data_IF_778456853665
#
_entry.id   IF_778456853665
#
_cell.length_a   1.000
_cell.length_b   1.000
_cell.length_c   1.000
_cell.angle_alpha   90.00
_cell.angle_beta   90.00
_cell.angle_gamma   90.00
#
_symmetry.space_group_name_H-M   'P 1'
#
loop_
_entity.id
_entity.type
_entity.pdbx_description
1 polymer ?
#
# COMPACT_ATOMS: atom_id res chain seq x y z
N UNK A 1 14.70 -5.44 3.22
CA UNK A 1 14.77 -5.79 1.89
C UNK A 1 14.79 -4.18 1.26
N UNK A 2 15.40 -3.83 0.09
CA UNK A 2 15.49 -2.40 -0.46
C UNK A 2 15.12 -2.58 -1.91
N UNK A 3 14.25 -2.76 -2.35
CA UNK A 3 14.23 -2.55 -3.83
C UNK A 3 14.73 -1.41 -4.51
N UNK A 4 15.95 -1.17 -5.29
CA UNK A 4 16.37 -0.51 -6.40
C UNK A 4 16.09 -0.35 -7.39
N UNK A 5 15.17 0.56 -7.85
CA UNK A 5 14.75 0.07 -9.29
C UNK A 5 15.80 0.80 -10.07
N UNK A 6 16.41 0.36 -11.43
CA UNK A 6 17.26 0.90 -12.05
C UNK A 6 16.86 1.43 -13.29
N UNK A 7 15.88 2.44 -13.42
CA UNK A 7 15.86 2.89 -14.61
C UNK A 7 17.07 3.28 -15.92
N UNK A 8 17.04 3.20 -17.08
CA UNK A 8 15.67 3.03 -18.04
C UNK A 8 14.76 2.26 -18.25
N UNK A 9 15.94 0.86 -17.68
CA UNK A 9 15.20 -0.57 -17.89
C UNK A 9 14.08 -0.83 -16.65
N UNK A 10 13.19 -1.35 -16.91
CA UNK A 10 12.04 -1.26 -16.13
C UNK A 10 12.76 -3.34 -15.15
N UNK A 11 13.92 -2.75 -14.82
CA UNK A 11 14.53 -3.63 -13.48
C UNK A 11 14.70 -3.71 -12.66
N UNK A 12 14.92 -4.36 -11.30
CA UNK A 12 15.35 -3.41 -10.26
C UNK A 12 16.41 -5.17 -9.68
N UNK A 13 17.00 -4.37 -8.59
CA UNK A 13 17.52 -5.50 -7.57
C UNK A 13 16.93 -5.16 -6.01
N UNK A 14 17.31 -6.12 -5.10
CA UNK A 14 17.26 -6.21 -3.79
C UNK A 14 18.42 -6.14 -3.45
N UNK A 15 18.99 -4.81 -2.53
CA UNK A 15 19.70 -4.86 -0.97
C UNK A 15 19.47 -5.52 0.24
N UNK A 16 19.67 -6.23 0.67
CA UNK A 16 19.37 -7.04 2.36
C UNK A 16 19.79 -8.22 2.45
N UNK A 17 19.59 -8.54 3.68
CA UNK A 17 20.20 -9.83 4.58
C UNK A 17 19.90 -10.96 3.32
N UNK A 18 18.23 -11.18 3.26
CA UNK A 18 18.15 -12.49 2.54
C UNK A 18 18.33 -12.22 0.98
N UNK A 19 18.81 -11.27 0.24
CA UNK A 19 19.60 -11.30 -0.97
C UNK A 19 20.79 -11.54 -0.87
N UNK A 20 21.68 -11.11 -0.12
CA UNK A 20 22.87 -11.21 0.47
C UNK A 20 23.75 -12.40 0.62
N UNK A 21 23.01 -12.82 1.58
CA UNK A 21 23.14 -13.93 2.50
C UNK A 21 22.76 -15.24 1.99
N UNK A 22 21.51 -15.28 1.89
CA UNK A 22 20.40 -16.69 1.28
C UNK A 22 20.53 -16.63 0.03
N UNK A 23 21.15 -15.87 -0.82
CA UNK A 23 20.80 -15.71 -2.08
C UNK A 23 19.43 -15.54 -3.11
N UNK A 24 18.57 -15.32 -2.05
CA UNK A 24 17.05 -15.32 -2.89
C UNK A 24 17.08 -14.76 -4.18
N UNK A 25 16.41 -14.95 -4.66
CA UNK A 25 16.01 -14.47 -6.03
C UNK A 25 15.28 -12.77 -5.94
N UNK A 26 15.95 -12.23 -6.26
CA UNK A 26 15.04 -10.78 -6.06
C UNK A 26 13.45 -10.39 -6.86
N UNK A 27 13.29 -11.33 -7.69
CA UNK A 27 11.97 -11.27 -8.49
C UNK A 27 11.54 -11.84 -7.52
N UNK A 28 11.45 -12.83 -6.38
CA UNK A 28 10.28 -13.31 -5.84
C UNK A 28 10.55 -12.12 -4.69
N UNK A 29 11.33 -11.45 -3.96
CA UNK A 29 11.43 -10.59 -3.13
C UNK A 29 10.41 -9.54 -3.49
N UNK A 30 10.84 -8.97 -4.45
CA UNK A 30 10.10 -7.80 -5.23
C UNK A 30 8.53 -8.44 -4.98
N UNK A 31 8.24 -9.37 -5.71
CA UNK A 31 6.82 -9.58 -5.44
C UNK A 31 6.06 -10.54 -4.59
N UNK A 32 7.12 -10.49 -3.31
CA UNK A 32 6.52 -10.70 -1.80
C UNK A 32 6.18 -8.98 -1.32
N UNK A 33 7.28 -8.56 -1.85
CA UNK A 33 7.18 -6.85 -0.81
C UNK A 33 5.72 -6.06 -1.87
N UNK A 34 5.20 -6.74 -2.97
CA UNK A 34 4.24 -5.86 -3.63
C UNK A 34 2.73 -6.83 -2.69
N UNK A 35 3.12 -8.08 -2.63
CA UNK A 35 1.92 -8.80 -2.18
C UNK A 35 1.41 -8.20 -0.66
N UNK A 36 2.55 -7.98 0.60
CA UNK A 36 2.34 -7.38 1.49
C UNK A 36 1.82 -6.32 1.74
N UNK A 37 2.36 -5.24 0.60
CA UNK A 37 2.05 -3.74 0.62
C UNK A 37 0.45 -3.88 0.24
N UNK A 38 -0.08 -4.76 -0.33
CA UNK A 38 -1.79 -4.84 -1.50
C UNK A 38 -2.21 -5.08 0.12
N UNK A 39 -1.93 -6.37 0.96
CA UNK A 39 -2.64 -6.83 2.54
C UNK A 39 -2.82 -5.48 3.26
N UNK A 40 -1.74 -4.99 3.56
CA UNK A 40 -1.81 -3.66 4.22
C UNK A 40 -2.57 -2.71 3.48
N UNK A 41 -2.67 -2.42 2.62
CA UNK A 41 -4.33 -1.42 2.08
C UNK A 41 -5.21 -2.11 1.96
N UNK A 42 -5.33 -3.58 2.34
CA UNK A 42 -6.95 -3.94 2.60
C UNK A 42 -7.07 -4.01 3.79
N UNK A 43 -6.32 -4.65 4.37
CA UNK A 43 -6.51 -4.64 6.21
C UNK A 43 -6.60 -3.05 6.69
N UNK A 44 -6.05 -2.04 5.83
CA UNK A 44 -6.60 -1.09 6.49
C UNK A 44 -8.22 -0.06 6.28
N UNK A 45 -8.83 -0.49 4.81
CA UNK A 45 -10.37 -0.79 4.29
C UNK A 45 -10.96 -1.44 5.17
N UNK A 46 -10.62 -2.89 5.78
CA UNK A 46 -11.72 -3.85 7.05
C UNK A 46 -11.59 -2.85 8.16
N UNK A 47 -10.36 -2.55 8.92
CA UNK A 47 -10.57 -2.10 10.03
C UNK A 47 -11.29 -0.53 10.10
N UNK A 48 -11.14 -0.28 8.88
CA UNK A 48 -12.32 1.42 8.53
C UNK A 48 -13.94 0.98 8.75
N UNK A 49 -14.31 -0.20 7.59
CA UNK A 49 -14.95 -0.50 7.79
C UNK A 49 -15.81 -1.30 9.02
N UNK A 50 -14.82 -1.71 9.70
CA UNK A 50 -15.31 -2.30 10.86
C UNK A 50 -15.81 -1.74 11.76
N UNK A 51 -15.45 -0.78 12.30
CA UNK A 51 -15.46 0.68 12.75
C UNK A 51 -16.27 1.34 12.24
N UNK A 52 -16.94 1.85 11.11
CA UNK A 52 -18.25 2.56 10.26
C UNK A 52 -19.28 1.10 11.01
N UNK A 53 -19.20 0.08 10.61
CA UNK A 53 -20.15 -0.38 11.67
C UNK A 53 -20.46 -1.21 12.76
N UNK A 54 -19.35 -0.69 13.63
CA UNK A 54 -19.27 -0.37 15.14
C UNK A 54 -20.83 0.90 15.01
N UNK A 55 -20.22 2.30 14.68
CA UNK A 55 -20.82 3.30 14.91
C UNK A 55 -22.00 3.56 14.21
N UNK A 56 -22.47 2.68 12.89
CA UNK A 56 -23.80 2.31 12.52
C UNK A 56 -24.57 1.54 13.14
N UNK A 57 -24.26 0.48 14.26
CA UNK A 57 -24.87 -0.39 14.92
C UNK A 57 -25.21 0.54 16.23
N UNK A 58 -24.55 1.30 16.84
CA UNK A 58 -25.06 2.25 17.73
C UNK A 58 -26.04 3.27 17.68
N UNK A 59 -26.31 3.65 16.37
CA UNK A 59 -26.99 4.88 15.36
C UNK A 59 -28.63 4.09 15.32
N UNK A 60 -28.53 2.55 14.69
CA UNK A 60 -29.30 1.49 13.63
C UNK A 60 -29.37 2.26 12.34
N UNK A 61 -28.14 3.02 11.54
CA UNK A 61 -28.40 3.36 10.22
C UNK A 61 -27.26 2.84 9.48
N UNK A 62 -27.54 2.89 8.45
CA UNK A 62 -26.48 2.56 7.60
C UNK A 62 -25.66 1.36 8.00
N UNK A 63 -26.45 0.06 8.38
CA UNK A 63 -25.74 -1.36 8.83
C UNK A 63 -25.18 -1.97 7.49
N UNK A 64 -24.40 -2.71 7.23
CA UNK A 64 -23.97 -3.35 6.59
C UNK A 64 -24.42 -4.77 6.79
N UNK A 65 -25.40 -5.86 5.89
CA UNK A 65 -25.18 -6.98 6.43
C UNK A 65 -24.44 -8.03 6.92
N UNK A 66 -24.59 -8.82 7.88
CA UNK A 66 -23.31 -9.59 8.73
C UNK A 66 -22.61 -10.69 7.60
N UNK A 67 -23.49 -10.92 6.53
CA UNK A 67 -23.16 -11.56 5.50
C UNK A 67 -21.70 -11.19 4.72
N UNK A 68 -21.98 -9.98 3.90
CA UNK A 68 -21.11 -9.77 3.30
C UNK A 68 -19.99 -9.33 3.90
N UNK A 69 -20.10 -8.78 5.20
CA UNK A 69 -18.84 -8.42 5.84
C UNK A 69 -18.12 -9.81 6.38
N UNK A 70 -18.90 -10.69 6.75
CA UNK A 70 -17.82 -12.20 6.86
C UNK A 70 -17.36 -12.41 5.50
N UNK A 71 -18.16 -12.30 4.86
CA UNK A 71 -17.65 -13.13 3.11
C UNK A 71 -16.66 -12.28 2.53
N UNK A 72 -16.15 -10.80 3.03
CA UNK A 72 -15.47 -10.16 2.63
C UNK A 72 -13.79 -10.06 3.36
N UNK A 73 -14.29 -10.75 5.16
CA UNK A 73 -13.38 -11.22 6.02
C UNK A 73 -12.35 -12.31 5.16
N UNK A 74 -13.75 -13.15 4.93
CA UNK A 74 -12.68 -14.82 4.41
C UNK A 74 -11.80 -14.18 2.70
N UNK A 75 -12.74 -12.92 2.35
CA UNK A 75 -11.84 -12.76 0.80
C UNK A 75 -10.52 -12.25 1.02
N UNK A 76 -10.33 -11.30 1.83
CA UNK A 76 -9.36 -10.12 1.81
C UNK A 76 -7.90 -11.38 2.04
N UNK A 77 -7.58 -12.43 2.49
CA UNK A 77 -6.54 -13.16 2.09
C UNK A 77 -6.25 -13.62 1.02
N UNK A 78 -6.94 -13.93 0.15
CA UNK A 78 -7.04 -14.15 -1.27
C UNK A 78 -6.68 -13.21 -2.35
N UNK A 79 -6.76 -12.30 -2.03
CA UNK A 79 -6.02 -11.29 -3.27
C UNK A 79 -4.55 -11.05 -3.08
N UNK A 80 -3.98 -10.33 -1.83
CA UNK A 80 -2.40 -10.35 -2.13
C UNK A 80 -2.01 -11.52 -2.35
N UNK A 81 -2.67 -12.53 -2.38
CA UNK A 81 -1.86 -14.33 -3.14
C UNK A 81 -1.82 -14.21 -4.59
N UNK A 82 -3.72 -13.90 -4.75
CA UNK A 82 -3.42 -13.78 -6.37
C UNK A 82 -2.45 -12.47 -7.09
N UNK A 83 -2.10 -11.42 -6.53
CA UNK A 83 -1.31 -10.38 -6.83
C UNK A 83 0.24 -10.89 -6.37
N UNK A 84 0.46 -11.37 -5.89
CA UNK A 84 2.02 -12.91 -5.75
C UNK A 84 1.91 -13.68 -6.98
N UNK A 85 1.13 -14.46 -7.70
CA UNK A 85 1.16 -15.24 -8.31
C UNK A 85 1.45 -14.62 -9.77
N UNK A 86 0.24 -13.09 -9.36
CA UNK A 86 0.23 -12.68 -11.28
C UNK A 86 1.70 -12.27 -11.13
N UNK A 87 2.21 -11.15 -10.16
CA UNK A 87 3.82 -10.90 -10.26
C UNK A 87 4.17 -11.55 -10.56
N UNK A 88 4.66 -13.25 -10.09
CA UNK A 88 5.76 -13.96 -10.19
C UNK A 88 5.53 -13.98 -11.60
N UNK A 89 4.72 -14.89 -12.19
CA UNK A 89 4.31 -14.81 -13.72
C UNK A 89 4.82 -13.31 -15.04
N UNK A 90 4.86 -12.42 -14.37
CA UNK A 90 4.80 -10.84 -15.21
C UNK A 90 6.48 -11.15 -15.17
N UNK A 91 7.29 -11.46 -14.72
CA UNK A 91 9.23 -11.33 -14.10
C UNK A 91 9.52 -12.14 -15.28
N UNK A 92 10.30 -11.52 -16.07
CA UNK A 92 11.32 -12.98 -17.26
C UNK A 92 11.72 -13.62 -16.45
N UNK A 93 12.33 -15.33 -17.15
CA UNK A 93 12.74 -16.38 -16.61
C UNK A 93 14.44 -16.00 -16.22
N UNK A 94 15.22 -16.09 -15.23
CA UNK A 94 16.66 -15.69 -15.01
C UNK A 94 17.24 -16.12 -16.02
N UNK A 95 17.31 -17.52 -16.60
CA UNK A 95 18.32 -17.53 -18.16
C UNK A 95 18.31 -16.39 -18.98
N UNK A 96 16.96 -16.13 -19.22
CA UNK A 96 16.87 -14.84 -20.16
C UNK A 96 17.15 -13.33 -20.23
N UNK A 97 17.03 -13.10 -18.87
CA UNK A 97 17.45 -11.66 -18.25
C UNK A 97 18.63 -11.06 -18.91
N UNK A 98 20.21 -11.84 -18.50
CA UNK A 98 21.19 -11.39 -19.05
C UNK A 98 21.41 -11.30 -21.08
N UNK A 99 20.76 -12.26 -21.65
CA UNK A 99 20.24 -11.93 -23.07
C UNK A 99 20.12 -10.81 -23.81
N UNK A 100 18.39 -10.57 -22.49
CA UNK A 100 17.63 -9.56 -23.02
C UNK A 100 18.86 -8.23 -23.23
N UNK A 101 19.55 -8.16 -21.74
CA UNK A 101 20.47 -7.09 -21.73
C UNK A 101 21.66 -6.52 -22.88
N UNK A 102 22.01 -7.86 -23.19
CA UNK A 102 22.86 -8.19 -24.23
C UNK A 102 22.69 -7.69 -25.39
N UNK A 103 21.24 -7.72 -26.05
CA UNK A 103 20.55 -7.52 -26.74
C UNK A 103 19.87 -6.46 -27.01
N UNK A 104 19.10 -5.86 -26.23
CA UNK A 104 18.65 -4.75 -26.14
C UNK A 104 19.74 -3.32 -25.31
N UNK A 105 20.49 -3.53 -24.62
CA UNK A 105 21.25 -2.37 -23.86
C UNK A 105 22.76 -2.79 -23.66
N UNK A 106 23.62 -2.65 -24.76
CA UNK A 106 25.10 -3.23 -24.94
C UNK A 106 25.54 -2.17 -23.60
N UNK A 107 25.25 -0.93 -23.42
CA UNK A 107 26.07 0.20 -23.13
C UNK A 107 26.17 -0.25 -21.18
N UNK A 108 25.15 -1.14 -20.51
CA UNK A 108 24.41 -1.37 -18.93
C UNK A 108 25.09 -2.63 -18.92
N UNK A 109 25.37 -3.70 -19.93
CA UNK A 109 26.13 -5.11 -19.69
C UNK A 109 27.39 -5.39 -18.53
N UNK A 110 27.77 -4.25 -18.59
CA UNK A 110 28.86 -4.16 -17.62
C UNK A 110 28.48 -3.95 -16.14
N UNK A 111 27.75 -2.86 -15.77
CA UNK A 111 26.88 -2.99 -14.51
C UNK A 111 25.80 -3.89 -14.13
N UNK A 112 25.06 -4.59 -15.20
CA UNK A 112 24.40 -5.53 -14.85
C UNK A 112 24.80 -7.07 -14.15
N UNK A 113 26.25 -7.08 -14.80
CA UNK A 113 27.10 -7.96 -14.77
C UNK A 113 27.69 -8.54 -13.33
N UNK A 114 27.84 -7.01 -12.81
CA UNK A 114 28.33 -6.90 -11.56
C UNK A 114 27.57 -7.46 -10.17
N UNK A 115 26.08 -7.18 -10.75
CA UNK A 115 25.17 -7.03 -9.42
C UNK A 115 24.77 -8.62 -9.84
N UNK A 116 25.07 -9.11 -8.45
CA UNK A 116 24.43 -10.44 -7.77
C UNK A 116 23.41 -11.21 -8.59
N UNK A 117 22.52 -9.80 -8.13
CA UNK A 117 21.14 -10.65 -8.28
C UNK A 117 20.00 -9.29 -8.98
N UNK A 118 19.59 -9.34 -9.92
CA UNK A 118 18.69 -8.60 -10.64
C UNK A 118 17.73 -8.99 -11.48
N UNK A 119 16.48 -8.32 -11.21
CA UNK A 119 15.08 -8.47 -11.94
C UNK A 119 14.81 -7.81 -13.08
N UNK A 120 14.30 -8.25 -14.67
CA UNK A 120 13.57 -7.36 -15.38
C UNK A 120 12.46 -7.81 -15.45
N UNK A 121 11.49 -6.85 -16.01
CA UNK A 121 10.24 -6.84 -16.18
C UNK A 121 10.25 -6.27 -17.57
N UNK A 122 9.43 -6.94 -18.41
CA UNK A 122 9.42 -6.57 -20.10
C UNK A 122 7.54 -5.98 -20.27
N UNK A 123 7.18 -5.49 -20.82
CA UNK A 123 5.53 -5.03 -20.72
C UNK A 123 4.69 -5.70 -21.16
N UNK A 124 4.68 -7.32 -20.09
CA UNK A 124 3.72 -8.42 -20.51
C UNK A 124 2.66 -7.92 -20.12
N UNK A 125 1.49 -8.91 -21.00
CA UNK A 125 0.53 -8.80 -20.52
C UNK A 125 0.03 -8.51 -19.24
N UNK A 126 0.61 -9.66 -18.39
CA UNK A 126 0.15 -9.71 -16.89
C UNK A 126 0.71 -8.44 -16.10
N UNK A 127 1.95 -7.73 -16.41
CA UNK A 127 2.02 -6.56 -15.83
C UNK A 127 1.23 -5.47 -16.51
N UNK A 128 0.41 -5.58 -17.82
CA UNK A 128 -0.40 -4.59 -18.01
C UNK A 128 -1.71 -4.66 -17.05
N UNK A 129 -2.23 -5.78 -16.76
CA UNK A 129 -3.38 -6.79 -15.83
C UNK A 129 -2.90 -5.61 -14.70
N UNK A 130 -1.82 -6.35 -14.21
CA UNK A 130 -1.27 -5.65 -12.69
C UNK A 130 -1.13 -4.34 -12.41
N UNK A 131 -0.92 -3.23 -13.34
CA UNK A 131 -1.15 -1.75 -13.48
C UNK A 131 -2.41 -1.15 -13.51
N UNK A 132 -3.03 -2.15 -14.23
CA UNK A 132 -4.92 -1.44 -14.66
C UNK A 132 -5.52 -1.80 -12.99
N UNK A 133 -5.19 -3.39 -12.50
CA UNK A 133 -6.12 -3.73 -11.22
C UNK A 133 -5.50 -2.59 -10.09
N UNK A 134 -4.07 -2.42 -10.16
CA UNK A 134 -4.06 -1.36 -8.90
C UNK A 134 -4.73 0.26 -8.75
N UNK A 135 -4.73 0.54 -10.63
CA UNK A 135 -5.04 2.14 -10.48
C UNK A 135 -6.49 1.97 -10.26
N UNK A 136 -7.07 0.74 -10.50
CA UNK A 136 -8.71 1.01 -10.46
C UNK A 136 -9.27 0.54 -9.18
N UNK A 137 -8.38 -0.65 -8.79
CA UNK A 137 -8.38 -0.80 -7.11
C UNK A 137 -8.07 0.09 -6.28
N UNK A 138 -7.18 1.03 -6.24
CA UNK A 138 -6.93 2.26 -6.05
C UNK A 138 -7.76 3.49 -5.77
N UNK A 139 -8.47 3.62 -6.84
CA UNK A 139 -9.20 4.78 -7.37
C UNK A 139 -10.38 3.84 -6.62
N UNK A 140 -10.95 2.46 -6.79
CA UNK A 140 -11.97 2.35 -6.05
C UNK A 140 -12.08 2.41 -4.35
N UNK A 141 -11.16 1.58 -3.77
CA UNK A 141 -10.76 1.99 -2.53
C UNK A 141 -10.83 3.85 -2.35
N UNK A 142 -9.85 4.27 -2.24
CA UNK A 142 -10.41 5.78 -2.40
C UNK A 142 -11.88 6.21 -1.96
N UNK A 143 -12.71 6.01 -3.55
CA UNK A 143 -13.85 6.53 -3.32
C UNK A 143 -14.60 5.88 -2.26
N UNK A 144 -14.44 4.25 -1.46
CA UNK A 144 -14.85 3.91 -0.43
C UNK A 144 -14.68 4.69 0.80
N UNK A 145 -13.32 5.09 0.80
CA UNK A 145 -12.90 5.95 2.12
C UNK A 145 -13.40 7.23 2.32
N UNK A 146 -13.42 7.85 1.19
CA UNK A 146 -14.10 9.40 0.68
C UNK A 146 -15.53 9.22 1.48
N UNK A 147 -16.54 8.45 0.81
CA UNK A 147 -18.18 8.27 1.11
C UNK A 147 -18.27 8.10 2.74
N UNK A 148 -17.06 6.73 2.88
CA UNK A 148 -17.41 5.78 4.48
C UNK A 148 -17.02 7.08 5.45
N UNK A 149 -15.54 8.00 5.57
CA UNK A 149 -15.62 9.11 6.44
C UNK A 149 -16.52 10.28 6.18
N UNK A 150 -17.41 10.31 5.11
CA UNK A 150 -17.91 11.68 4.97
C UNK A 150 -19.09 11.27 6.23
N UNK A 151 -20.08 10.03 5.22
CA UNK A 151 -20.63 9.14 6.24
C UNK A 151 -20.31 8.62 8.25
N UNK A 152 -19.18 8.43 8.01
CA UNK A 152 -18.98 8.43 9.99
C UNK A 152 -19.05 9.89 10.31
N UNK A 153 -18.67 11.03 9.87
CA UNK A 153 -18.52 12.58 10.39
C UNK A 153 -20.06 12.90 10.53
N UNK A 154 -20.90 12.35 9.82
CA UNK A 154 -22.32 12.83 9.77
C UNK A 154 -22.92 11.78 10.72
N UNK A 155 -22.73 10.79 11.14
CA UNK A 155 -23.15 9.79 12.08
C UNK A 155 -22.79 10.39 13.36
N UNK A 156 -21.36 10.79 13.48
CA UNK A 156 -20.22 11.49 14.90
C UNK A 156 -21.17 12.67 15.00
N UNK A 157 -21.86 13.90 14.30
CA UNK A 157 -22.89 14.79 14.48
C UNK A 157 -24.32 14.92 14.99
N UNK A 158 -24.75 13.17 14.58
CA UNK A 158 -25.82 12.78 14.88
C UNK A 158 -25.94 12.41 16.53
N UNK A 159 -24.63 11.61 16.65
CA UNK A 159 -24.31 10.54 18.23
C UNK A 159 -24.93 12.15 19.18
N UNK A 160 -24.19 13.24 18.87
CA UNK A 160 -23.62 14.03 19.86
C UNK A 160 -24.91 14.62 20.79
N UNK A 161 -26.17 14.26 20.01
CA UNK A 161 -27.74 14.37 21.15
C UNK A 161 -27.82 13.27 21.93
N UNK A 162 -27.62 12.21 21.55
CA UNK A 162 -28.11 11.35 22.66
C UNK A 162 -26.81 10.50 23.54
N UNK A 163 -25.71 10.31 23.45
CA UNK A 163 -24.34 9.78 24.65
C UNK A 163 -24.17 10.88 25.34
N UNK A 164 -23.77 10.77 26.64
CA UNK A 164 -22.72 11.34 27.62
C UNK A 164 -21.61 12.14 26.32
N UNK A 165 -21.75 13.09 27.52
CA UNK A 165 -20.96 14.05 26.90
C UNK A 165 -19.28 13.83 26.89
N UNK A 166 -19.07 13.09 27.81
CA UNK A 166 -17.78 12.19 28.35
C UNK A 166 -17.73 11.15 27.40
N UNK A 167 -18.37 10.06 27.25
CA UNK A 167 -18.77 8.87 25.99
C UNK A 167 -17.99 9.72 24.76
N UNK A 168 -18.76 10.35 24.98
CA UNK A 168 -18.87 10.99 23.37
C UNK A 168 -17.77 12.03 22.79
N UNK A 169 -17.01 12.61 23.80
CA UNK A 169 -15.45 12.80 23.65
C UNK A 169 -14.98 11.78 23.70
N UNK A 170 -15.16 11.08 23.71
CA UNK A 170 -13.79 9.82 23.80
C UNK A 170 -13.97 9.14 22.52
N UNK A 171 -15.52 8.69 21.46
CA UNK A 171 -15.56 7.70 20.32
C UNK A 171 -15.49 9.34 19.50
N UNK A 172 -15.38 10.41 19.91
CA UNK A 172 -14.74 11.59 18.94
C UNK A 172 -13.56 11.96 18.79
N UNK A 173 -12.49 11.64 19.62
CA UNK A 173 -11.08 11.50 19.88
C UNK A 173 -10.75 10.22 19.38
N UNK A 174 -11.04 9.49 19.32
CA UNK A 174 -11.02 8.13 18.55
C UNK A 174 -11.60 7.91 17.13
N UNK A 175 -12.41 8.50 16.81
CA UNK A 175 -12.66 8.45 15.12
C UNK A 175 -11.85 9.39 14.94
N UNK A 176 -11.26 11.08 15.09
CA UNK A 176 -10.57 11.44 14.88
C UNK A 176 -9.61 11.59 14.61
N UNK A 177 -8.81 10.74 15.45
CA UNK A 177 -7.60 9.85 15.83
C UNK A 177 -7.12 8.59 14.57
N UNK A 178 -7.96 7.54 14.09
CA UNK A 178 -8.39 6.93 13.18
C UNK A 178 -8.57 7.46 11.53
N UNK A 179 -9.01 9.01 11.30
CA UNK A 179 -8.90 9.71 10.65
C UNK A 179 -7.80 10.21 9.98
N UNK A 180 -7.07 10.78 11.44
CA UNK A 180 -5.88 11.22 11.10
C UNK A 180 -4.55 10.48 10.22
N UNK A 181 -4.79 9.03 11.15
CA UNK A 181 -3.92 7.95 11.28
C UNK A 181 -4.57 7.46 9.68
N UNK A 182 -5.42 7.74 8.74
CA UNK A 182 -5.89 7.24 7.76
C UNK A 182 -5.37 8.27 6.98
N UNK A 183 -5.70 9.53 6.97
CA UNK A 183 -5.50 10.40 5.97
C UNK A 183 -3.77 10.85 5.83
N UNK A 184 -3.15 9.78 6.65
CA UNK A 184 -1.26 9.94 6.76
C UNK A 184 -1.39 8.75 5.66
N UNK A 185 -1.76 7.26 5.95
CA UNK A 185 -2.03 6.12 5.22
C UNK A 185 -2.19 6.85 3.72
N UNK A 186 -3.33 7.23 3.35
CA UNK A 186 -4.20 7.34 2.31
C UNK A 186 -2.83 8.30 1.87
N UNK A 187 -2.75 9.46 2.20
CA UNK A 187 -1.26 10.33 1.56
C UNK A 187 -0.26 9.61 0.95
N UNK A 188 0.29 8.60 1.69
CA UNK A 188 1.22 7.72 2.01
C UNK A 188 0.94 6.44 0.76
N UNK A 189 -0.31 6.44 0.50
CA UNK A 189 -0.62 5.58 -0.75
C UNK A 189 -0.65 5.92 -1.98
N UNK A 190 -0.77 7.68 -1.93
CA UNK A 190 -0.08 8.05 -3.12
C UNK A 190 1.02 7.80 -4.42
N UNK A 191 2.39 7.65 -3.63
CA UNK A 191 3.15 7.25 -4.02
C UNK A 191 3.14 6.16 -5.07
N UNK A 192 2.32 5.01 -4.80
CA UNK A 192 2.19 3.50 -5.79
C UNK A 192 1.78 3.95 -6.90
N UNK A 193 0.55 4.52 -6.66
CA UNK A 193 -0.16 5.03 -8.34
C UNK A 193 0.65 5.80 -8.72
N UNK A 194 1.48 6.90 -8.16
CA UNK A 194 2.28 7.71 -9.08
C UNK A 194 3.08 6.98 -9.84
N UNK A 195 3.95 6.24 -8.85
CA UNK A 195 4.51 5.14 -9.25
C UNK A 195 4.62 4.32 -10.60
N UNK A 196 3.52 4.05 -10.69
CA UNK A 196 2.93 3.64 -12.00
C UNK A 196 2.83 3.92 -12.69
N UNK A 197 1.88 5.24 -12.92
CA UNK A 197 1.89 6.28 -13.53
C UNK A 197 3.51 6.42 -14.36
N UNK A 198 4.73 6.95 -13.39
CA UNK A 198 5.51 7.10 -13.81
C UNK A 198 6.57 6.33 -14.70
N UNK A 199 5.83 5.42 -14.49
CA UNK A 199 6.92 4.00 -15.65
C UNK A 199 5.97 4.00 -16.25
N UNK A 200 4.62 4.28 -17.38
CA UNK A 200 3.99 4.51 -18.12
C UNK A 200 4.85 5.45 -19.11
N UNK A 201 5.07 6.29 -18.20
CA UNK A 201 5.26 7.69 -18.69
C UNK A 201 6.68 8.16 -19.46
N UNK A 202 7.68 7.21 -19.39
CA UNK A 202 9.02 7.23 -19.49
C UNK A 202 9.64 8.14 -18.92
N UNK A 203 9.79 9.22 -18.08
CA UNK A 203 10.19 10.08 -17.78
C UNK A 203 11.73 10.41 -17.15
N UNK A 204 12.30 11.26 -17.69
CA UNK A 204 13.51 11.42 -17.84
C UNK A 204 14.04 11.51 -16.25
N UNK A 205 13.62 11.76 -15.70
CA UNK A 205 13.52 11.82 -13.93
C UNK A 205 13.01 10.60 -13.28
N UNK A 206 12.72 9.59 -13.58
CA UNK A 206 11.63 8.66 -13.07
C UNK A 206 12.44 7.73 -11.75
N UNK A 207 14.06 7.60 -12.06
CA UNK A 207 14.79 7.58 -10.75
C UNK A 207 14.82 7.93 -9.36
N UNK A 208 14.92 9.17 -9.95
CA UNK A 208 15.24 10.01 -8.90
C UNK A 208 13.41 10.37 -7.96
N UNK A 209 12.19 10.38 -8.89
CA UNK A 209 10.99 9.89 -8.65
C UNK A 209 10.80 9.37 -7.43
N UNK A 210 11.31 8.42 -8.50
CA UNK A 210 10.85 7.02 -8.00
C UNK A 210 11.78 6.62 -6.45
N UNK A 211 12.92 7.02 -6.19
CA UNK A 211 13.42 7.01 -4.89
C UNK A 211 12.64 7.92 -4.14
N UNK A 212 12.32 8.96 -4.63
CA UNK A 212 11.65 9.79 -3.37
C UNK A 212 9.97 9.78 -2.81
N UNK A 213 9.61 8.40 -3.82
CA UNK A 213 8.61 8.16 -3.28
C UNK A 213 8.40 6.93 -2.46
N UNK A 214 9.69 6.02 -3.11
CA UNK A 214 9.73 5.00 -1.97
C UNK A 214 10.54 5.84 -0.79
N UNK A 215 10.83 6.69 -0.35
CA UNK A 215 11.31 7.44 1.09
C UNK A 215 9.79 7.67 1.57
N UNK A 216 9.14 8.36 1.05
CA UNK A 216 7.72 8.92 1.74
C UNK A 216 6.97 7.72 1.75
N UNK A 217 6.92 6.52 1.36
CA UNK A 217 6.38 5.65 1.75
C UNK A 217 7.10 4.52 2.70
N UNK A 218 7.74 4.20 2.97
CA UNK A 218 9.23 4.38 3.94
C UNK A 218 8.55 5.11 5.28
N UNK A 219 8.52 6.20 4.83
CA UNK A 219 8.36 6.96 6.43
C UNK A 219 6.79 7.07 6.91
N UNK A 220 6.27 6.29 6.32
CA UNK A 220 4.33 6.43 6.74
C UNK A 220 4.06 5.95 8.15
N UNK A 221 4.98 4.51 7.97
CA UNK A 221 4.81 4.06 9.33
C UNK A 221 5.14 4.85 10.65
N UNK A 222 6.68 6.04 10.30
CA UNK A 222 6.58 6.34 11.48
C UNK A 222 5.31 8.03 11.90
N UNK A 223 5.20 8.23 10.53
CA UNK A 223 4.53 9.49 10.58
C UNK A 223 2.95 9.38 11.26
N UNK A 224 2.81 7.44 10.96
CA UNK A 224 1.43 6.93 11.52
C UNK A 224 1.76 6.95 13.23
N UNK A 225 2.87 6.87 13.21
CA UNK A 225 2.93 6.69 15.14
C UNK A 225 2.91 8.10 15.79
N UNK A 226 3.35 8.63 15.05
CA UNK A 226 3.47 10.34 15.71
C UNK A 226 1.99 11.02 16.03
N UNK A 227 0.87 10.44 14.57
CA UNK A 227 -0.39 10.93 14.67
C UNK A 227 -1.02 10.46 15.37
N UNK A 228 -0.81 9.04 15.95
CA UNK A 228 -1.46 7.97 16.51
C UNK A 228 -1.40 8.79 18.12
N UNK A 229 -0.16 8.97 18.92
CA UNK A 229 -0.19 10.12 19.88
C UNK A 229 -0.09 11.18 19.81
N UNK A 230 -0.30 12.33 19.01
CA UNK A 230 -0.64 13.31 18.91
C UNK A 230 -2.48 13.85 19.41
N UNK A 231 -2.88 12.38 18.60
CA UNK A 231 -4.44 12.77 18.18
C UNK A 231 -5.17 11.96 19.34
N UNK A 232 -4.19 11.11 20.20
CA UNK A 232 -5.31 10.48 21.32
C UNK A 232 -4.36 10.75 22.34
N UNK A 233 -5.53 11.22 22.86
CA UNK A 233 -5.29 12.34 24.36
C UNK A 233 -4.60 11.29 25.78
N UNK A 234 -5.20 9.87 25.72
CA UNK A 234 -4.53 9.23 26.87
C UNK A 234 -2.91 9.18 26.61
N UNK A 235 -2.76 9.02 25.21
CA UNK A 235 -0.72 8.59 24.49
C UNK A 235 -0.22 9.98 25.17
N UNK A 236 -0.88 10.60 24.73
CA UNK A 236 -0.68 12.43 24.41
C UNK A 236 -0.33 12.55 26.20
N UNK A 237 -0.93 12.57 26.87
CA UNK A 237 -1.19 12.71 28.07
C UNK A 237 0.42 11.77 29.35
N UNK A 238 0.55 10.64 27.87
CA UNK A 238 1.40 9.93 28.91
C UNK A 238 3.16 10.58 28.61
N UNK A 239 3.11 10.86 27.05
CA UNK A 239 4.11 10.81 26.64
C UNK A 239 4.61 12.67 27.19
N UNK A 240 3.58 13.42 27.17
CA UNK A 240 3.99 14.92 27.44
C UNK A 240 3.82 14.95 28.87
N UNK A 241 3.82 14.36 29.74
CA UNK A 241 4.04 14.17 31.14
C UNK A 241 5.27 14.09 31.99
#
# INVERSE_FOLDING_TARGET
>A
MEPIPLFPIISGYCAGFFATFFDVWSHYLMAFMVAIMSAQVEWLVYCFMKKHQTLGKIMCRHVCPRFLFMLGEIGMPFFPVLVYIAFCKAGMPRGEQMSYVREHYIQFVSGFSSLKNFAIYTYNFWFILMAVIAIFGGAFCGLVFTLSTWDMFKILKGVQRKISTTNYKRHQAAVRSLLAQFAVTSICLCPPVLFVVVILSEFRYAQVTVQFLLAVFASHSSVNAVVLVMTTPPFRNYVLR
#
